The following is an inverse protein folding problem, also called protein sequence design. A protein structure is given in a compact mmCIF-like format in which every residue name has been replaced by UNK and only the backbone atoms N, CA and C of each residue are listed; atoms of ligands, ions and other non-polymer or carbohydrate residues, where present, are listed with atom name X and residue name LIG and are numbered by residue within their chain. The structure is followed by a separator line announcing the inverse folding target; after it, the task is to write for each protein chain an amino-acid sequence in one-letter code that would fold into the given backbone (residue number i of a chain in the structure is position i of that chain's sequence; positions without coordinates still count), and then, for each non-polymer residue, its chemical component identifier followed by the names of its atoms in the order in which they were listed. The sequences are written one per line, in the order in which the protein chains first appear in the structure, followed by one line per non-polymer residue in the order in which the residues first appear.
data_IF_521263855427
#
_entry.id   IF_521263855427
#
_cell.length_a   1.000
_cell.length_b   1.000
_cell.length_c   1.000
_cell.angle_alpha   90.00
_cell.angle_beta   90.00
_cell.angle_gamma   90.00
#
_symmetry.space_group_name_H-M   'P 1'
#
loop_
_entity.id
_entity.type
_entity.pdbx_description
1 polymer ?
#
# COMPACT_ATOMS: atom_id res chain seq x y z
N UNK A 1 49.26 40.17 -38.27
CA UNK A 1 50.14 39.91 -37.28
C UNK A 1 49.67 39.50 -35.77
N UNK A 2 48.92 38.42 -35.55
CA UNK A 2 48.78 37.14 -36.28
C UNK A 2 47.74 36.84 -35.22
N UNK A 3 47.10 35.95 -35.41
CA UNK A 3 45.61 35.09 -34.75
C UNK A 3 46.34 33.81 -34.54
N UNK A 4 46.40 33.43 -33.15
CA UNK A 4 46.19 32.45 -32.20
C UNK A 4 47.19 32.19 -31.18
N UNK A 5 46.66 32.04 -30.22
CA UNK A 5 46.76 31.55 -28.87
C UNK A 5 46.31 32.25 -27.58
N UNK A 6 45.79 32.24 -26.71
CA UNK A 6 45.23 31.32 -25.59
C UNK A 6 44.08 31.65 -24.98
N UNK A 7 42.67 31.04 -25.31
CA UNK A 7 41.57 30.82 -24.47
C UNK A 7 41.42 29.45 -24.43
N UNK A 8 41.68 28.98 -22.75
CA UNK A 8 41.65 27.84 -22.54
C UNK A 8 41.25 27.65 -20.98
N UNK A 9 39.90 27.40 -20.64
CA UNK A 9 39.68 25.83 -19.63
C UNK A 9 39.04 27.35 -18.43
N UNK A 10 37.65 27.23 -18.35
CA UNK A 10 37.05 26.87 -17.30
C UNK A 10 35.77 26.07 -17.41
N UNK A 11 35.54 25.07 -18.09
CA UNK A 11 34.47 24.57 -18.10
C UNK A 11 34.20 24.26 -16.72
N UNK A 12 33.21 23.96 -15.95
CA UNK A 12 32.93 23.31 -14.52
C UNK A 12 32.42 22.03 -14.98
N UNK A 13 33.30 21.40 -13.85
CA UNK A 13 33.00 19.62 -13.44
C UNK A 13 31.35 19.29 -13.28
N UNK A 14 30.73 18.54 -14.41
CA UNK A 14 29.83 17.93 -14.77
C UNK A 14 30.36 16.61 -14.31
N UNK A 15 29.49 16.31 -12.58
CA UNK A 15 30.14 15.26 -12.31
C UNK A 15 29.33 13.81 -12.91
N UNK A 16 30.10 12.60 -13.43
CA UNK A 16 29.57 11.26 -14.28
C UNK A 16 28.94 10.81 -13.25
N UNK A 17 27.54 10.51 -13.84
CA UNK A 17 26.78 9.20 -13.30
C UNK A 17 27.81 7.89 -12.93
N UNK A 18 28.58 7.49 -13.43
CA UNK A 18 29.68 6.15 -13.65
C UNK A 18 30.33 6.70 -11.97
N UNK A 19 30.87 7.44 -11.79
CA UNK A 19 31.72 7.72 -10.33
C UNK A 19 30.87 7.84 -9.28
N UNK A 20 29.70 7.96 -9.13
CA UNK A 20 28.40 7.45 -8.23
C UNK A 20 28.78 5.81 -7.66
N UNK A 21 28.48 5.30 -8.62
CA UNK A 21 27.91 3.75 -8.70
C UNK A 21 29.45 3.21 -8.27
N UNK A 22 30.68 3.89 -8.63
CA UNK A 22 31.48 3.28 -7.97
C UNK A 22 31.78 3.11 -6.60
N UNK A 23 30.98 4.48 -5.89
CA UNK A 23 30.93 4.75 -4.26
C UNK A 23 30.00 3.46 -3.77
N UNK A 24 28.96 3.24 -4.48
CA UNK A 24 28.32 2.18 -3.85
C UNK A 24 28.88 0.95 -3.93
N UNK A 25 29.46 0.62 -4.81
CA UNK A 25 30.43 -0.73 -5.18
C UNK A 25 30.85 -0.96 -4.12
N UNK A 26 32.03 0.35 -3.26
CA UNK A 26 32.55 0.27 -2.71
C UNK A 26 32.24 -0.60 -0.78
N UNK A 27 30.97 0.42 -0.57
CA UNK A 27 30.37 -0.17 0.20
C UNK A 27 29.82 -1.46 1.13
N UNK A 28 29.54 -2.31 -0.31
CA UNK A 28 29.29 -2.99 -0.66
C UNK A 28 29.99 -4.65 -0.20
N UNK A 29 31.39 -4.49 0.08
CA UNK A 29 32.17 -5.44 0.12
C UNK A 29 32.78 -5.33 1.67
N UNK A 30 32.11 -4.88 2.81
CA UNK A 30 33.07 -5.16 4.04
C UNK A 30 31.75 -5.28 4.81
N UNK A 31 30.84 -6.52 4.22
CA UNK A 31 29.82 -7.32 5.38
C UNK A 31 30.23 -8.12 5.36
N UNK A 32 30.85 -9.09 4.97
CA UNK A 32 30.78 -10.39 4.79
C UNK A 32 32.05 -11.34 5.60
N UNK A 33 31.88 -11.42 7.35
CA UNK A 33 32.36 -12.00 8.25
C UNK A 33 31.46 -11.85 9.51
N UNK A 34 30.44 -13.20 9.86
CA UNK A 34 29.84 -13.39 10.44
C UNK A 34 29.14 -15.00 10.58
N UNK A 35 30.03 -15.98 11.07
CA UNK A 35 29.65 -17.44 11.28
C UNK A 35 27.92 -17.48 11.54
N UNK A 36 27.18 -17.16 12.54
CA UNK A 36 26.13 -17.09 13.38
C UNK A 36 24.63 -16.91 12.59
N UNK A 37 24.52 -16.83 11.12
CA UNK A 37 23.57 -16.97 10.50
C UNK A 37 22.61 -18.46 10.36
N UNK A 38 23.34 -19.49 11.15
CA UNK A 38 22.24 -20.78 10.48
C UNK A 38 21.80 -21.34 11.77
N UNK A 39 21.44 -20.68 12.56
CA UNK A 39 20.59 -21.07 14.19
C UNK A 39 19.41 -20.53 14.22
N UNK A 40 19.33 -19.12 13.70
CA UNK A 40 18.09 -18.42 13.34
C UNK A 40 16.87 -18.79 12.67
N UNK A 41 17.05 -19.64 11.79
CA UNK A 41 15.95 -20.22 10.66
C UNK A 41 15.33 -21.21 11.03
N UNK A 42 15.88 -21.87 11.95
CA UNK A 42 15.06 -23.05 12.01
C UNK A 42 14.29 -22.98 13.73
N UNK A 43 14.47 -21.74 14.64
CA UNK A 43 14.17 -21.28 15.95
C UNK A 43 12.74 -20.31 15.28
N UNK A 44 12.80 -19.53 14.11
CA UNK A 44 11.74 -18.64 13.65
C UNK A 44 10.53 -19.48 13.45
N UNK A 45 10.44 -20.95 12.84
CA UNK A 45 9.52 -21.83 12.00
C UNK A 45 9.05 -22.51 13.22
N UNK A 46 8.74 -22.46 14.35
CA UNK A 46 8.67 -23.00 15.46
C UNK A 46 7.35 -22.44 16.70
N UNK A 47 8.19 -20.57 16.29
CA UNK A 47 7.12 -19.57 17.65
C UNK A 47 5.95 -18.83 16.62
N UNK A 48 6.09 -19.20 15.25
CA UNK A 48 4.91 -18.05 14.60
C UNK A 48 2.93 -19.43 15.14
N UNK A 49 2.62 -18.70 16.13
CA UNK A 49 1.11 -19.33 16.09
C UNK A 49 0.40 -19.63 14.99
N UNK A 50 0.45 -21.32 14.08
CA UNK A 50 -0.30 -21.34 13.10
C UNK A 50 -1.31 -21.84 13.28
N UNK A 51 -2.23 -20.90 13.70
CA UNK A 51 -3.95 -21.55 14.05
C UNK A 51 -4.60 -21.38 12.31
N UNK A 52 -4.58 -23.21 12.24
CA UNK A 52 -5.15 -23.30 11.05
C UNK A 52 -6.74 -22.82 10.63
N UNK A 53 -7.23 -22.05 11.66
CA UNK A 53 -8.22 -21.10 11.25
C UNK A 53 -8.09 -19.80 10.16
N UNK A 54 -6.70 -19.59 10.21
CA UNK A 54 -6.22 -18.62 8.88
C UNK A 54 -6.12 -18.73 7.33
N UNK A 55 -7.19 -19.30 6.70
CA UNK A 55 -7.17 -20.09 5.62
C UNK A 55 -6.01 -19.23 5.05
N UNK A 56 -4.75 -20.32 4.55
CA UNK A 56 -4.26 -20.09 3.77
C UNK A 56 -2.88 -19.28 3.79
N UNK A 57 -1.53 -19.93 3.97
CA UNK A 57 -0.40 -19.26 4.14
C UNK A 57 -0.38 -18.11 3.08
N UNK A 58 0.33 -17.23 3.90
CA UNK A 58 1.10 -16.02 3.11
C UNK A 58 1.82 -16.28 1.77
N UNK A 59 1.28 -15.57 1.17
CA UNK A 59 1.79 -15.87 -0.51
C UNK A 59 3.04 -16.21 -0.74
N UNK A 60 3.17 -17.19 -0.91
CA UNK A 60 4.08 -18.42 -1.39
C UNK A 60 3.77 -18.70 -2.48
N UNK A 61 3.67 -18.19 -3.92
CA UNK A 61 3.45 -18.30 -5.53
C UNK A 61 4.38 -17.00 -6.08
N UNK A 62 5.62 -17.58 -6.19
CA UNK A 62 6.75 -17.40 -7.26
C UNK A 62 7.73 -17.04 -6.26
N UNK A 63 9.15 -17.40 -6.77
CA UNK A 63 10.60 -17.17 -6.33
C UNK A 63 11.24 -15.85 -7.01
N UNK A 64 10.88 -14.68 -5.95
CA UNK A 64 11.00 -12.81 -6.65
C UNK A 64 11.00 -12.35 -5.82
N UNK A 65 9.65 -12.33 -4.81
CA UNK A 65 9.39 -11.38 -4.03
C UNK A 65 9.70 -11.22 -2.47
N UNK A 66 10.74 -12.49 -1.98
CA UNK A 66 11.31 -12.73 -0.65
C UNK A 66 12.47 -11.55 -0.91
N UNK A 67 13.00 -11.64 -1.79
CA UNK A 67 14.57 -10.89 -1.83
C UNK A 67 14.38 -9.30 -2.19
N UNK A 68 12.72 -8.89 -3.06
CA UNK A 68 12.81 -7.44 -2.48
C UNK A 68 11.89 -7.17 -1.28
N UNK A 69 11.35 -7.55 -0.88
CA UNK A 69 10.74 -7.81 0.69
C UNK A 69 12.00 -7.62 1.34
N UNK A 70 13.31 -8.72 1.56
CA UNK A 70 14.48 -8.69 2.33
C UNK A 70 15.06 -7.38 1.84
N UNK A 71 15.06 -6.37 0.78
CA UNK A 71 15.44 -5.25 0.54
C UNK A 71 14.78 -3.89 0.85
N UNK A 72 13.79 -3.84 1.23
CA UNK A 72 12.80 -3.10 1.71
C UNK A 72 12.80 -2.65 3.40
N UNK A 73 12.69 -3.69 3.91
CA UNK A 73 12.76 -4.27 5.74
C UNK A 73 14.34 -4.13 5.77
N UNK A 74 15.69 -4.27 4.66
CA UNK A 74 17.02 -3.90 5.19
C UNK A 74 17.04 -2.16 5.04
N UNK A 75 16.29 -1.43 4.70
CA UNK A 75 16.22 -0.18 4.38
C UNK A 75 15.74 0.62 5.68
N UNK A 76 14.95 -0.22 6.77
CA UNK A 76 14.93 -0.60 8.16
C UNK A 76 16.05 -0.35 9.19
N UNK A 77 16.22 0.70 9.54
CA UNK A 77 17.84 0.30 10.58
C UNK A 77 17.40 -0.99 11.74
N UNK A 78 18.35 -1.51 11.74
CA UNK A 78 18.56 -2.76 12.47
C UNK A 78 18.87 -2.13 13.83
N UNK A 79 18.15 -2.34 15.14
CA UNK A 79 18.76 -1.75 16.36
C UNK A 79 17.35 -1.90 17.43
N UNK A 80 15.88 -1.53 16.94
CA UNK A 80 15.00 -1.65 18.12
C UNK A 80 14.52 -3.06 18.11
N UNK A 81 14.53 -4.03 19.34
CA UNK A 81 13.03 -4.93 19.97
C UNK A 81 12.05 -4.14 20.06
N UNK A 82 11.12 -4.64 19.07
CA UNK A 82 9.32 -4.65 19.03
C UNK A 82 8.77 -4.01 17.50
N UNK A 83 9.04 -5.11 16.64
CA UNK A 83 8.71 -4.35 15.28
C UNK A 83 7.22 -5.18 15.20
N UNK A 84 6.00 -4.85 15.83
CA UNK A 84 4.54 -5.82 15.47
C UNK A 84 3.66 -4.23 15.08
N UNK A 85 4.10 -3.21 15.92
CA UNK A 85 3.32 -2.02 16.13
C UNK A 85 3.05 -0.56 15.17
N UNK A 86 3.47 -1.01 14.03
CA UNK A 86 3.64 -0.16 12.80
C UNK A 86 2.91 -0.72 11.16
N UNK A 87 2.79 -1.48 11.33
CA UNK A 87 2.51 -1.85 10.19
C UNK A 87 1.51 -0.99 9.15
N UNK A 88 0.45 -1.02 9.35
CA UNK A 88 0.06 -0.31 8.85
C UNK A 88 -0.05 0.62 7.90
N UNK A 89 0.36 2.02 8.31
CA UNK A 89 0.52 3.33 7.46
C UNK A 89 2.01 2.78 7.04
N UNK A 90 2.65 2.49 7.54
CA UNK A 90 4.18 2.02 7.02
C UNK A 90 3.99 0.84 6.10
N UNK A 91 3.43 -0.51 5.70
CA UNK A 91 3.46 -1.42 4.94
C UNK A 91 3.06 -0.28 3.69
N UNK A 92 1.74 -0.27 3.76
CA UNK A 92 1.08 0.79 2.85
C UNK A 92 1.96 1.91 1.77
N UNK A 93 3.07 2.50 2.78
CA UNK A 93 3.68 3.59 2.54
C UNK A 93 5.29 2.93 2.00
N UNK A 94 5.47 2.70 2.38
CA UNK A 94 6.34 0.69 1.89
C UNK A 94 6.51 0.32 0.16
N UNK A 95 4.99 -0.16 0.54
CA UNK A 95 4.33 -0.91 -0.40
C UNK A 95 3.82 0.43 -1.97
N UNK A 96 3.47 1.50 -1.55
CA UNK A 96 3.66 2.99 -2.10
C UNK A 96 4.98 3.54 -2.76
N UNK A 97 5.91 2.99 -1.94
CA UNK A 97 7.23 3.70 -2.29
C UNK A 97 7.99 2.32 -3.54
N UNK A 98 7.08 1.33 -3.62
CA UNK A 98 7.73 0.15 -4.04
C UNK A 98 7.44 0.08 -5.54
N UNK A 99 5.67 0.61 -5.74
CA UNK A 99 4.95 0.70 -6.76
C UNK A 99 5.58 1.73 -7.57
N UNK A 100 5.90 2.90 -6.70
CA UNK A 100 6.92 4.24 -8.05
C UNK A 100 7.57 3.82 -8.48
N UNK A 101 8.27 2.45 -8.37
CA UNK A 101 9.86 2.39 -8.88
C UNK A 101 9.44 1.45 -9.74
N UNK A 102 8.29 0.71 -9.93
CA UNK A 102 7.44 -0.56 -10.54
C UNK A 102 7.29 -0.27 -12.21
N UNK A 103 7.70 1.05 -13.08
CA UNK A 103 7.75 1.25 -14.52
C UNK A 103 7.07 2.08 -14.85
N UNK A 104 6.36 2.73 -16.06
CA UNK A 104 5.18 3.21 -16.67
C UNK A 104 5.10 2.05 -17.73
N UNK A 105 3.53 1.87 -17.34
CA UNK A 105 2.98 1.10 -18.74
C UNK A 105 1.78 0.41 -18.20
N UNK A 106 0.21 0.44 -18.43
CA UNK A 106 -0.60 0.00 -19.07
C UNK A 106 -0.82 -1.30 -18.49
N UNK A 107 -1.68 -2.19 -18.05
CA UNK A 107 -2.47 -3.78 -18.24
C UNK A 107 -3.36 -3.84 -19.01
N UNK A 108 -3.73 -4.86 -19.30
CA UNK A 108 -4.99 -5.15 -21.01
C UNK A 108 -6.43 -5.14 -20.05
N UNK A 109 -6.43 -5.03 -18.70
CA UNK A 109 -8.39 -4.96 -18.24
C UNK A 109 -7.82 -4.27 -17.21
N UNK A 110 -9.43 -3.21 -17.57
CA UNK A 110 -10.01 -2.13 -16.78
C UNK A 110 -10.32 -2.57 -15.25
N UNK A 111 -9.99 -2.24 -14.83
CA UNK A 111 -11.01 -2.73 -13.21
C UNK A 111 -10.48 -1.36 -11.96
N UNK A 112 -11.15 -1.57 -11.33
CA UNK A 112 -10.76 -0.99 -9.90
C UNK A 112 -10.19 -1.18 -8.91
N UNK A 113 -9.37 -0.74 -8.33
CA UNK A 113 -8.23 -0.92 -7.09
C UNK A 113 -9.35 -0.01 -6.10
N UNK A 114 -8.94 -0.77 -5.13
CA UNK A 114 -9.67 -0.08 -3.61
C UNK A 114 -8.63 -0.24 -2.56
N UNK A 115 -8.03 0.49 -1.88
CA UNK A 115 -7.67 0.26 -0.81
C UNK A 115 -7.98 0.93 0.44
N UNK A 116 -8.25 0.33 1.86
CA UNK A 116 -8.59 0.18 2.94
C UNK A 116 -7.35 0.61 4.15
N UNK A 117 -7.72 1.29 4.90
CA UNK A 117 -6.96 1.87 6.37
C UNK A 117 -7.81 1.79 7.02
N UNK A 118 -7.19 1.54 8.33
CA UNK A 118 -7.62 1.94 9.88
C UNK A 118 -6.84 3.46 10.32
N UNK A 119 -8.01 3.91 10.74
CA UNK A 119 -7.54 5.84 11.25
C UNK A 119 -7.53 5.76 12.58
N UNK A 120 -6.42 6.33 12.85
CA UNK A 120 -6.35 6.37 14.73
C UNK A 120 -5.92 5.48 15.87
N UNK A 121 -6.08 3.89 15.09
CA UNK A 121 -5.72 2.88 15.63
C UNK A 121 -4.54 2.65 16.57
N UNK A 122 -3.35 3.01 15.92
CA UNK A 122 -1.98 2.92 16.49
C UNK A 122 -1.77 3.45 18.08
N UNK A 123 -2.15 5.31 18.66
CA UNK A 123 -2.50 5.44 20.02
C UNK A 123 -3.34 4.60 20.97
N UNK A 124 -4.30 4.17 20.66
CA UNK A 124 -5.29 2.59 21.57
C UNK A 124 -4.45 1.39 21.44
N UNK A 125 -3.63 1.25 20.42
CA UNK A 125 -3.03 -0.17 20.19
C UNK A 125 -2.10 -0.41 21.30
N UNK A 126 -1.41 1.03 21.79
CA UNK A 126 -0.56 0.78 22.09
C UNK A 126 -0.75 0.76 23.78
N UNK A 127 -1.97 0.87 24.01
CA UNK A 127 -2.34 1.35 25.26
C UNK A 127 -3.67 0.03 26.08
N UNK A 128 -4.16 -0.69 25.31
CA UNK A 128 -4.96 -1.96 25.59
C UNK A 128 -4.49 -3.73 25.68
N UNK A 129 -2.78 -3.26 25.36
CA UNK A 129 -2.45 -4.85 25.02
C UNK A 129 -2.84 -5.56 23.37
N UNK A 130 -1.56 -6.45 23.49
CA UNK A 130 -1.47 -6.99 22.37
C UNK A 130 -2.91 -7.80 22.14
N UNK A 131 -3.63 -8.61 22.92
CA UNK A 131 -5.16 -9.23 22.73
C UNK A 131 -6.13 -8.85 22.15
N UNK A 132 -6.49 -7.03 22.81
CA UNK A 132 -7.81 -6.73 22.29
C UNK A 132 -6.99 -6.10 21.10
N UNK A 133 -6.15 -5.44 20.44
CA UNK A 133 -5.61 -5.42 19.12
C UNK A 133 -5.73 -6.35 18.20
N UNK A 134 -5.40 -7.62 18.38
CA UNK A 134 -5.54 -9.12 17.69
C UNK A 134 -6.78 -9.29 17.41
N UNK A 135 -7.67 -9.18 18.56
CA UNK A 135 -9.17 -9.26 18.38
C UNK A 135 -9.95 -8.27 17.32
N UNK A 136 -9.64 -6.89 17.88
CA UNK A 136 -10.49 -5.78 16.83
C UNK A 136 -9.70 -5.91 15.36
N UNK A 137 -8.51 -6.05 15.21
CA UNK A 137 -7.76 -6.75 13.59
C UNK A 137 -8.58 -8.00 12.92
N UNK A 138 -8.92 -8.93 13.85
CA UNK A 138 -9.58 -9.97 13.38
C UNK A 138 -10.96 -9.27 12.98
N UNK A 139 -11.45 -8.76 13.81
CA UNK A 139 -13.15 -8.33 13.32
C UNK A 139 -13.21 -7.45 12.40
N UNK A 140 -12.55 -6.59 12.18
CA UNK A 140 -12.02 -5.11 11.33
C UNK A 140 -12.07 -6.32 9.66
N UNK A 141 -10.86 -7.43 10.04
CA UNK A 141 -10.40 -8.04 8.75
C UNK A 141 -11.15 -8.98 8.30
N UNK A 142 -12.55 -9.63 9.09
CA UNK A 142 -13.14 -10.39 8.58
C UNK A 142 -14.48 -9.49 8.25
N UNK A 143 -15.30 -8.33 8.80
CA UNK A 143 -15.72 -7.67 7.97
C UNK A 143 -15.54 -6.96 6.74
N UNK A 144 -14.14 -6.30 6.95
CA UNK A 144 -13.39 -6.04 5.19
C UNK A 144 -13.92 -6.73 4.14
N UNK A 145 -13.10 -8.06 4.81
CA UNK A 145 -13.56 -9.51 3.69
C UNK A 145 -14.44 -10.13 3.24
N UNK A 146 -15.54 -9.84 4.07
CA UNK A 146 -16.65 -10.08 3.71
C UNK A 146 -17.66 -9.50 3.04
N UNK A 147 -17.49 -8.28 3.07
CA UNK A 147 -17.70 -7.20 2.27
C UNK A 147 -16.97 -6.95 0.78
N UNK A 148 -15.61 -7.19 0.79
CA UNK A 148 -15.13 -7.09 -0.51
C UNK A 148 -15.75 -8.83 -1.24
N UNK A 149 -15.81 -9.63 -0.82
CA UNK A 149 -15.95 -11.01 -1.23
C UNK A 149 -17.52 -10.68 -2.20
N UNK A 150 -18.49 -10.59 -0.86
CA UNK A 150 -19.89 -10.59 -1.04
C UNK A 150 -20.05 -9.60 -2.45
N UNK A 151 -18.96 -8.43 -2.83
CA UNK A 151 -19.26 -7.84 -4.09
C UNK A 151 -18.65 -8.11 -5.13
N UNK A 152 -18.15 -9.97 -5.37
CA UNK A 152 -16.99 -10.33 -6.05
C UNK A 152 -15.68 -9.47 -6.55
N UNK A 153 -15.34 -8.87 -5.67
CA UNK A 153 -14.07 -8.79 -5.51
C UNK A 153 -13.03 -9.48 -4.87
N UNK A 154 -11.97 -9.39 -5.35
CA UNK A 154 -10.19 -9.99 -5.36
C UNK A 154 -9.34 -9.22 -4.06
N UNK A 155 -9.48 -10.04 -2.81
CA UNK A 155 -8.10 -9.34 -2.53
C UNK A 155 -6.59 -9.64 -2.96
N UNK A 156 -6.35 -8.60 -2.88
CA UNK A 156 -4.66 -8.98 -3.94
C UNK A 156 -3.84 -9.18 -2.80
N UNK A 157 -4.20 -8.68 -1.75
CA UNK A 157 -3.18 -8.32 -0.17
C UNK A 157 -3.39 -7.73 0.95
N UNK A 158 -3.53 -8.34 2.09
CA UNK A 158 -3.20 -7.40 3.49
C UNK A 158 -2.18 -6.29 3.31
N UNK A 159 -2.45 -5.59 4.30
CA UNK A 159 -1.65 -4.56 4.27
C UNK A 159 -1.28 -3.75 5.86
N UNK A 160 -1.23 -5.09 6.46
CA UNK A 160 -1.65 -4.36 8.13
C UNK A 160 -2.74 -4.34 8.57
N UNK A 161 -3.40 -3.67 8.57
CA UNK A 161 -5.03 -2.74 8.89
C UNK A 161 -5.76 -2.31 7.99
N UNK A 162 -4.99 -2.59 6.45
CA UNK A 162 -5.78 -2.49 5.46
C UNK A 162 -5.78 -3.31 4.81
N UNK A 163 -6.31 -3.21 3.05
CA UNK A 163 -6.67 -4.36 2.39
C UNK A 163 -6.21 -3.71 1.28
N UNK A 164 -5.52 -4.35 -0.26
CA UNK A 164 -5.52 -3.66 -1.54
C UNK A 164 -6.57 -5.13 -1.99
N UNK A 165 -7.52 -4.13 -2.60
CA UNK A 165 -8.54 -5.13 -3.68
C UNK A 165 -8.76 -4.67 -4.75
N UNK A 166 -9.13 -5.91 -5.70
CA UNK A 166 -9.76 -5.53 -7.34
C UNK A 166 -11.13 -5.82 -7.74
N UNK A 167 -12.10 -5.25 -8.60
CA UNK A 167 -12.94 -5.40 -8.60
C UNK A 167 -13.38 -5.36 -10.30
N UNK A 168 -13.66 -6.11 -10.76
CA UNK A 168 -13.67 -6.13 -12.52
C UNK A 168 -15.44 -4.76 -12.79
N UNK A 169 -15.94 -5.03 -12.17
CA UNK A 169 -16.72 -3.95 -11.75
C UNK A 169 -16.93 -2.03 -10.97
N UNK A 170 -17.25 -1.43 -11.39
CA UNK A 170 -16.99 0.25 -10.52
C UNK A 170 -17.56 0.32 -9.58
N UNK A 171 -19.22 -0.20 -9.73
CA UNK A 171 -20.25 0.07 -8.56
C UNK A 171 -20.12 -0.72 -7.60
N UNK A 172 -19.59 -1.93 -7.93
CA UNK A 172 -19.10 -3.44 -7.14
C UNK A 172 -18.03 -2.84 -5.98
N UNK A 173 -17.03 -2.38 -6.36
CA UNK A 173 -16.10 -1.62 -5.59
C UNK A 173 -16.58 -0.71 -4.79
N UNK A 174 -17.39 0.42 -4.96
CA UNK A 174 -17.77 1.63 -4.31
C UNK A 174 -18.92 0.42 -3.20
N UNK A 175 -19.95 -0.25 -3.54
CA UNK A 175 -20.69 -0.74 -2.63
C UNK A 175 -20.26 -1.94 -1.67
N UNK A 176 -18.96 -2.16 -2.08
CA UNK A 176 -18.08 -3.01 -1.33
C UNK A 176 -16.93 -2.38 0.00
N UNK A 177 -17.12 -1.20 -0.50
CA UNK A 177 -16.19 -0.23 0.73
C UNK A 177 -17.51 0.49 1.10
N UNK A 178 -18.41 0.92 0.94
CA UNK A 178 -19.81 1.72 1.62
C UNK A 178 -20.16 0.48 2.71
N UNK A 179 -20.02 -1.00 2.33
CA UNK A 179 -20.78 -2.43 2.88
C UNK A 179 -19.69 -2.99 4.12
N UNK A 180 -18.28 -2.79 3.68
CA UNK A 180 -17.32 -2.28 4.71
C UNK A 180 -17.13 -1.39 5.59
N UNK A 181 -17.13 -0.02 5.30
CA UNK A 181 -17.13 1.17 6.12
C UNK A 181 -18.13 0.57 7.30
N UNK A 182 -19.83 0.60 7.02
CA UNK A 182 -20.84 0.25 7.64
C UNK A 182 -20.25 -0.88 8.92
N UNK A 183 -19.90 -2.32 8.45
CA UNK A 183 -19.78 -2.77 8.74
C UNK A 183 -18.78 -2.63 10.40
N UNK A 184 -17.74 -1.76 9.45
CA UNK A 184 -16.78 -1.99 10.68
C UNK A 184 -16.94 -0.78 11.87
N UNK A 185 -17.78 0.42 11.64
CA UNK A 185 -18.74 0.86 12.30
C UNK A 185 -19.72 0.75 13.53
N UNK A 186 -19.91 -0.74 12.81
CA UNK A 186 -20.40 -1.87 14.19
C UNK A 186 -19.33 -2.16 14.91
N UNK A 187 -18.31 -2.39 15.08
CA UNK A 187 -17.53 -2.99 16.00
C UNK A 187 -17.48 -1.90 17.29
N UNK A 188 -16.83 -2.76 18.06
CA UNK A 188 -16.63 -1.94 19.66
C UNK A 188 -15.48 -2.93 20.20
N UNK A 189 -14.48 -2.76 20.28
CA UNK A 189 -13.62 -3.27 21.35
C UNK A 189 -13.01 -3.00 22.41
N UNK A 190 -13.20 -3.13 23.66
CA UNK A 190 -12.26 -2.48 24.69
C UNK A 190 -12.65 -0.59 24.72
N UNK A 191 -14.09 -0.70 24.41
CA UNK A 191 -14.34 0.82 24.11
C UNK A 191 -14.05 2.04 22.95
N UNK A 192 -13.17 1.15 22.27
CA UNK A 192 -12.82 1.57 21.31
C UNK A 192 -13.42 1.07 19.80
N UNK A 193 -13.73 2.45 18.95
CA UNK A 193 -14.68 2.28 17.81
C UNK A 193 -14.04 2.39 16.67
N UNK A 194 -13.18 1.45 15.96
CA UNK A 194 -12.52 1.83 14.50
C UNK A 194 -13.08 2.89 13.64
N UNK A 195 -12.23 3.33 12.72
CA UNK A 195 -12.43 3.88 11.86
C UNK A 195 -11.91 3.64 10.36
N UNK A 196 -12.79 3.49 9.55
CA UNK A 196 -12.05 3.25 8.40
C UNK A 196 -12.40 4.68 7.54
N UNK A 197 -10.97 4.62 6.41
CA UNK A 197 -11.07 4.95 5.15
C UNK A 197 -10.79 4.27 3.55
N UNK A 198 -11.10 4.77 3.17
CA UNK A 198 -11.22 4.13 1.61
C UNK A 198 -10.82 4.82 0.54
N UNK A 199 -9.80 4.42 -0.45
CA UNK A 199 -10.07 5.49 -2.05
C UNK A 199 -9.88 4.22 -3.04
N UNK A 200 -10.60 4.25 -3.90
CA UNK A 200 -11.17 3.88 -5.19
C UNK A 200 -11.01 4.54 -6.05
N UNK A 201 -10.16 4.17 -7.30
CA UNK A 201 -9.38 4.49 -8.71
C UNK A 201 -10.00 2.99 -9.50
N UNK A 202 -10.43 3.71 -10.80
CA UNK A 202 -10.66 3.00 -11.91
C UNK A 202 -9.86 2.95 -12.93
N UNK A 203 -8.86 2.06 -13.61
CA UNK A 203 -7.94 1.95 -14.39
C UNK A 203 -7.30 0.97 -15.17
N UNK A 204 -6.16 0.60 -15.50
CA UNK A 204 -5.72 -0.75 -15.85
C UNK A 204 -4.29 -0.87 -15.37
N UNK A 205 -4.78 -1.33 -14.31
CA UNK A 205 -3.36 -1.78 -13.35
C UNK A 205 -2.66 -3.17 -14.15
N UNK A 206 -1.39 -3.47 -14.31
CA UNK A 206 -0.38 -4.47 -14.88
C UNK A 206 -0.65 -5.55 -13.82
N UNK A 207 -0.88 -6.89 -14.14
CA UNK A 207 -0.78 -7.92 -13.76
C UNK A 207 0.78 -8.58 -13.40
N UNK A 208 1.43 -8.80 -11.93
CA UNK A 208 2.22 -9.51 -12.06
C UNK A 208 2.35 -10.34 -11.29
N UNK A 209 2.27 -11.90 -11.44
CA UNK A 209 2.07 -13.00 -10.94
C UNK A 209 0.54 -12.85 -10.04
N UNK A 210 0.53 -13.48 -8.71
CA UNK A 210 -0.76 -13.04 -7.73
C UNK A 210 -0.79 -11.06 -7.52
N UNK A 211 -0.32 -10.58 -8.22
CA UNK A 211 -0.11 -8.76 -7.57
C UNK A 211 -0.52 -7.68 -9.12
N UNK A 212 -0.72 -7.09 -8.54
CA UNK A 212 -0.74 -5.45 -9.46
C UNK A 212 0.06 -4.51 -9.35
N UNK A 213 0.83 -3.81 -10.18
CA UNK A 213 1.97 -3.10 -10.16
C UNK A 213 1.33 -1.64 -11.28
N UNK A 214 1.74 -0.70 -11.00
CA UNK A 214 1.73 0.69 -12.21
C UNK A 214 1.20 2.00 -11.21
N UNK A 215 1.06 2.28 -12.54
CA UNK A 215 0.63 4.07 -12.13
C UNK A 215 -1.20 4.22 -11.55
N UNK A 216 -2.15 3.07 -12.27
CA UNK A 216 -3.34 3.61 -11.75
C UNK A 216 -3.21 2.52 -9.98
N UNK A 217 -2.76 2.03 -9.69
CA UNK A 217 -2.40 1.30 -8.72
C UNK A 217 -1.77 2.23 -7.59
N UNK A 218 -0.57 2.99 -7.82
CA UNK A 218 -0.55 4.56 -7.26
C UNK A 218 -1.50 4.87 -7.21
N UNK A 219 -2.00 5.94 -7.86
CA UNK A 219 -3.12 6.63 -7.83
C UNK A 219 -4.07 6.00 -6.89
N UNK A 220 -4.66 5.07 -6.77
CA UNK A 220 -5.60 4.26 -5.90
C UNK A 220 -5.29 4.25 -4.68
N UNK A 221 -3.95 4.11 -4.02
CA UNK A 221 -3.43 4.39 -3.17
C UNK A 221 -3.13 5.90 -2.36
N UNK A 222 -3.10 6.99 -3.66
CA UNK A 222 -3.31 8.36 -3.33
C UNK A 222 -4.50 8.90 -2.38
N UNK A 223 -5.90 8.23 -3.76
CA UNK A 223 -7.18 8.44 -3.42
C UNK A 223 -7.18 8.58 -2.16
N UNK A 224 -7.03 6.86 -1.43
CA UNK A 224 -6.86 5.79 -0.30
C UNK A 224 -6.55 7.18 0.45
N UNK A 225 -5.43 7.17 0.50
CA UNK A 225 -4.60 8.33 1.46
C UNK A 225 -4.98 9.85 1.70
N UNK A 226 -5.69 10.11 0.58
CA UNK A 226 -6.31 11.40 1.19
C UNK A 226 -7.72 11.41 1.48
N UNK A 227 -8.32 10.43 2.06
CA UNK A 227 -9.74 10.20 2.55
C UNK A 227 -9.17 10.54 4.13
N UNK A 228 -9.86 11.29 4.80
CA UNK A 228 -10.28 11.60 6.13
C UNK A 228 -10.75 9.66 6.58
N UNK A 229 -10.65 9.93 8.30
CA UNK A 229 -11.77 8.86 8.80
C UNK A 229 -13.09 9.11 8.31
N UNK A 230 -13.68 7.76 8.66
CA UNK A 230 -15.27 8.03 7.75
C UNK A 230 -15.42 8.28 6.47
N UNK A 231 -14.85 7.91 5.52
CA UNK A 231 -14.36 8.79 3.90
C UNK A 231 -14.44 7.48 3.30
N UNK A 232 -15.05 7.27 2.25
CA UNK A 232 -14.80 6.78 0.80
C UNK A 232 -14.69 7.47 0.10
N UNK A 233 -13.49 7.86 -0.38
CA UNK A 233 -13.19 8.47 -1.93
C UNK A 233 -13.07 7.58 -2.83
N UNK A 234 -13.21 8.27 -3.97
CA UNK A 234 -13.22 8.10 -4.99
C UNK A 234 -12.70 8.69 -6.51
N UNK A 235 -12.11 8.54 -7.33
CA UNK A 235 -11.81 9.13 -8.23
C UNK A 235 -12.57 9.77 -9.66
N UNK A 236 -12.23 11.04 -10.03
CA UNK A 236 -13.59 11.52 -10.72
C UNK A 236 -13.30 10.39 -12.45
N UNK A 237 -12.55 9.34 -12.68
CA UNK A 237 -12.38 8.33 -13.56
C UNK A 237 -13.49 7.54 -13.05
N UNK A 238 -13.23 6.90 -12.03
CA UNK A 238 -14.42 6.01 -11.17
C UNK A 238 -15.89 6.31 -11.22
N UNK A 239 -15.90 7.47 -11.31
CA UNK A 239 -17.58 7.99 -10.67
C UNK A 239 -17.87 8.41 -12.15
N UNK A 240 -17.41 8.57 -12.76
CA UNK A 240 -17.75 8.56 -14.55
C UNK A 240 -17.97 6.88 -15.05
N UNK A 241 -17.46 5.96 -14.61
CA UNK A 241 -18.14 4.93 -15.16
C UNK A 241 -19.64 3.98 -13.84
N UNK A 242 -19.46 4.95 -13.31
CA UNK A 242 -20.83 4.20 -12.14
C UNK A 242 -22.22 5.01 -12.61
N UNK A 243 -23.21 4.33 -12.43
CA UNK A 243 -24.24 5.50 -12.02
C UNK A 243 -24.81 5.70 -10.94
N UNK A 244 -24.87 6.83 -10.50
CA UNK A 244 -24.58 7.49 -8.97
C UNK A 244 -26.21 7.60 -8.69
N UNK A 245 -27.23 6.50 -9.00
CA UNK A 245 -28.49 6.56 -8.21
C UNK A 245 -28.29 5.57 -7.05
N UNK A 246 -28.74 6.45 -5.85
CA UNK A 246 -28.95 5.40 -4.49
C UNK A 246 -27.94 6.64 -3.74
N UNK A 247 -26.10 7.14 -4.30
CA UNK A 247 -25.50 7.33 -3.70
C UNK A 247 -25.48 9.49 -3.57
N UNK A 248 -24.98 9.42 -2.27
CA UNK A 248 -24.62 11.14 -2.32
C UNK A 248 -23.51 11.18 -2.32
N UNK A 249 -22.77 12.47 -3.53
CA UNK A 249 -21.70 12.70 -3.77
C UNK A 249 -21.01 14.33 -3.29
N UNK A 250 -20.23 14.30 -2.63
CA UNK A 250 -19.24 15.44 -2.17
C UNK A 250 -19.13 16.37 -3.11
N UNK A 251 -18.80 17.77 -3.33
CA UNK A 251 -18.10 18.18 -4.12
C UNK A 251 -16.67 17.38 -4.27
N UNK A 252 -16.57 17.47 -6.04
CA UNK A 252 -15.30 17.40 -6.14
C UNK A 252 -14.03 18.43 -5.59
N UNK A 253 -12.98 17.78 -5.89
CA UNK A 253 -11.64 18.61 -5.45
C UNK A 253 -10.38 17.66 -5.89
N UNK A 254 -9.74 18.90 -6.08
CA UNK A 254 -8.53 18.31 -6.73
C UNK A 254 -7.49 18.20 -5.53
N UNK A 255 -7.03 16.54 -6.56
CA UNK A 255 -5.98 15.56 -5.34
C UNK A 255 -4.82 16.23 -5.88
N UNK A 256 -3.86 16.63 -4.21
CA UNK A 256 -2.41 17.08 -4.73
C UNK A 256 -1.42 16.58 -3.84
N UNK A 257 -1.33 15.53 -4.39
CA UNK A 257 -0.02 14.17 -4.04
C UNK A 257 0.95 14.12 -5.17
N UNK A 258 2.29 13.84 -4.85
CA UNK A 258 2.65 13.11 -5.36
C UNK A 258 2.98 11.59 -6.07
N UNK A 259 3.00 11.54 -7.00
CA UNK A 259 2.81 10.31 -7.77
C UNK A 259 1.43 10.23 -8.77
N UNK A 260 0.09 11.20 -8.49
CA UNK A 260 -1.29 11.31 -8.90
C UNK A 260 -1.62 12.33 -10.27
N UNK A 261 -1.39 12.27 -10.94
CA UNK A 261 -1.96 12.91 -11.99
C UNK A 261 -2.64 14.44 -11.38
N UNK A 262 -2.46 15.61 -11.97
CA UNK A 262 -2.00 16.85 -11.97
C UNK A 262 -3.96 17.58 -11.59
N UNK A 263 -4.24 16.69 -12.45
CA UNK A 263 -5.35 17.46 -13.14
C UNK A 263 -6.89 16.37 -12.12
N UNK A 264 -6.22 14.98 -11.88
CA UNK A 264 -6.87 14.03 -11.16
C UNK A 264 -8.08 14.68 -9.92
N UNK A 265 -9.43 14.45 -9.69
CA UNK A 265 -9.88 15.31 -8.63
C UNK A 265 -10.92 13.71 -8.07
N UNK A 266 -10.81 13.69 -6.56
CA UNK A 266 -11.58 12.95 -6.14
C UNK A 266 -12.92 13.56 -5.56
N UNK A 267 -13.78 12.84 -4.78
CA UNK A 267 -15.35 12.57 -4.64
C UNK A 267 -15.87 11.40 -3.41
N UNK A 268 -15.64 12.44 -1.88
CA UNK A 268 -16.35 11.99 -1.44
C UNK A 268 -17.90 10.95 -2.04
N UNK A 269 -18.02 9.85 -1.48
CA UNK A 269 -19.43 9.08 -1.64
C UNK A 269 -19.82 8.25 -0.57
N UNK A 270 -21.31 8.48 -0.39
CA UNK A 270 -21.95 8.14 0.82
C UNK A 270 -23.43 7.35 0.68
N UNK A 271 -24.15 6.19 0.80
CA UNK A 271 -25.12 5.82 1.06
C UNK A 271 -26.15 7.19 0.72
N UNK A 272 -27.15 7.05 -0.35
CA UNK A 272 -28.17 8.49 -0.27
C UNK A 272 -29.72 8.46 0.72
#
# INVERSE_FOLDING_TARGET
MDSRELIQDRAGDVEQPADRLARLRGAVTRIDSEPSLISATRRFRRRLPGDEKFGDPLSIAGRAPVEMIARGVSALQPGRESVTKELGLSALQVWQSLSEAAGRGRGDLDMAVLFTDLVGFSPWALRVGDAAVLELLREVGTAVEDAITSHDGRIVKRLGDGVMATFLSAEAAVEAALDAHDAVNGIEVDGYAPRMRAGIHWGRPRKLGGDYLGVDVNVAARVAAAAKAEQVLVSDVLLAQIDAEGLRTGRAKRLRADGAPSDLRVIRVTRA
#
